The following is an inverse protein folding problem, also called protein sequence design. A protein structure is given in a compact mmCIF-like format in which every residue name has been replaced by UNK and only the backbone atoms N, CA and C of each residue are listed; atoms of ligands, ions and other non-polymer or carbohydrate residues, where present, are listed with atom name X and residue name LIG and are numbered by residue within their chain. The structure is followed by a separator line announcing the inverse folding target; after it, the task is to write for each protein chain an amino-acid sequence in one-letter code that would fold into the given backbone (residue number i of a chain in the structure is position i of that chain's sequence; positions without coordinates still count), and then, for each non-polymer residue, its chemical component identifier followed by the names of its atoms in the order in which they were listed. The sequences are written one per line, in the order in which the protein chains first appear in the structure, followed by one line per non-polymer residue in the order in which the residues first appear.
data_IF_175086126298
#
_entry.id   IF_175086126298
#
_cell.length_a   1.000
_cell.length_b   1.000
_cell.length_c   1.000
_cell.angle_alpha   90.00
_cell.angle_beta   90.00
_cell.angle_gamma   90.00
#
_symmetry.space_group_name_H-M   'P 1'
#
loop_
_entity.id
_entity.type
_entity.pdbx_description
1 polymer ?
#
# COMPACT_ATOMS: atom_id res chain seq x y z
N UNK A 1 -44.66 35.65 -31.16
CA UNK A 1 -44.53 34.81 -29.84
C UNK A 1 -43.73 33.58 -29.65
N UNK A 2 -43.48 32.59 -30.66
CA UNK A 2 -42.57 31.84 -30.97
C UNK A 2 -41.17 32.52 -30.82
N UNK A 3 -40.65 33.17 -31.52
CA UNK A 3 -39.39 33.23 -31.08
C UNK A 3 -38.58 34.14 -29.97
N UNK A 4 -40.39 34.89 -29.55
CA UNK A 4 -39.55 35.97 -27.98
C UNK A 4 -39.16 34.32 -26.83
N UNK A 5 -40.60 33.33 -27.09
CA UNK A 5 -40.13 32.08 -26.05
C UNK A 5 -38.89 31.38 -25.94
N UNK A 6 -38.39 31.79 -27.40
CA UNK A 6 -37.19 31.00 -27.43
C UNK A 6 -35.82 31.91 -27.29
N UNK A 7 -35.74 33.16 -27.53
CA UNK A 7 -34.66 33.82 -26.96
C UNK A 7 -34.73 33.99 -25.07
N UNK A 8 -35.97 33.31 -24.00
CA UNK A 8 -35.92 33.46 -23.13
C UNK A 8 -35.62 31.80 -22.37
N UNK A 9 -36.14 30.85 -22.81
CA UNK A 9 -36.21 29.12 -22.55
C UNK A 9 -34.78 29.09 -22.88
N UNK A 10 -33.66 29.51 -24.27
CA UNK A 10 -32.52 28.93 -24.74
C UNK A 10 -31.51 29.22 -23.53
N UNK A 11 -31.15 30.41 -23.02
CA UNK A 11 -30.35 31.02 -22.02
C UNK A 11 -30.86 30.32 -20.76
N UNK A 12 -32.35 29.88 -19.95
CA UNK A 12 -32.44 29.48 -18.98
C UNK A 12 -32.50 28.08 -19.00
N UNK A 13 -32.43 27.51 -20.15
CA UNK A 13 -31.83 25.92 -20.49
C UNK A 13 -30.08 25.97 -19.93
N UNK A 14 -29.33 27.42 -20.14
CA UNK A 14 -27.77 26.99 -20.45
C UNK A 14 -27.78 27.11 -18.98
N UNK A 15 -28.34 28.28 -18.08
CA UNK A 15 -27.96 28.66 -16.59
C UNK A 15 -28.15 27.56 -16.07
N UNK A 16 -29.26 26.62 -16.50
CA UNK A 16 -30.02 25.64 -15.64
C UNK A 16 -28.72 24.36 -15.47
N UNK A 17 -27.96 23.94 -16.55
CA UNK A 17 -26.89 23.09 -16.99
C UNK A 17 -25.91 23.69 -16.57
N UNK A 18 -25.75 24.56 -16.37
CA UNK A 18 -24.24 25.48 -14.86
C UNK A 18 -24.53 25.20 -13.88
N UNK A 19 -25.58 25.06 -13.24
CA UNK A 19 -25.75 24.47 -11.57
C UNK A 19 -25.70 23.65 -11.51
N UNK A 20 -25.58 22.22 -12.15
CA UNK A 20 -24.82 21.01 -11.47
C UNK A 20 -24.39 21.07 -10.66
N UNK A 21 -23.80 21.32 -9.56
CA UNK A 21 -22.91 21.22 -8.46
C UNK A 21 -21.96 20.46 -8.33
N UNK A 22 -20.63 20.62 -8.58
CA UNK A 22 -19.77 20.04 -8.76
C UNK A 22 -19.83 18.88 -7.47
N UNK A 23 -19.33 17.44 -7.22
CA UNK A 23 -19.44 17.08 -6.15
C UNK A 23 -18.18 16.73 -5.66
N UNK A 24 -17.52 17.26 -4.12
CA UNK A 24 -16.30 17.56 -4.22
C UNK A 24 -16.24 16.15 -2.98
N UNK A 25 -15.77 14.85 -4.05
CA UNK A 25 -15.04 13.63 -3.17
C UNK A 25 -14.34 14.12 -2.06
N UNK A 26 -14.16 14.33 -0.61
CA UNK A 26 -12.63 14.63 -0.42
C UNK A 26 -12.52 13.32 0.20
N UNK A 27 -11.52 12.70 -0.11
CA UNK A 27 -11.24 11.01 0.55
C UNK A 27 -9.78 11.53 1.86
N UNK A 28 -10.58 11.60 2.70
CA UNK A 28 -9.82 11.78 4.31
C UNK A 28 -8.55 10.34 4.20
N UNK A 29 -7.81 9.99 4.08
CA UNK A 29 -7.04 9.04 4.48
C UNK A 29 -6.83 8.93 5.70
N UNK A 30 -7.36 7.30 6.46
CA UNK A 30 -7.34 7.47 7.74
C UNK A 30 -5.54 6.07 7.69
N UNK A 31 -4.85 7.16 8.22
CA UNK A 31 -3.64 7.19 8.83
C UNK A 31 -2.98 6.42 10.35
N UNK A 32 -2.56 5.38 10.39
CA UNK A 32 -1.93 5.06 11.89
C UNK A 32 -0.39 6.04 12.25
N UNK A 33 -0.11 6.59 13.29
CA UNK A 33 1.46 6.50 13.67
C UNK A 33 2.12 5.98 14.44
N UNK A 34 3.47 5.31 14.29
CA UNK A 34 4.69 5.37 15.26
C UNK A 34 5.47 5.86 15.12
N UNK A 35 6.22 5.95 16.22
CA UNK A 35 6.82 6.37 16.96
C UNK A 35 8.65 5.46 16.70
N UNK A 36 9.56 5.95 15.27
CA UNK A 36 11.22 5.56 15.17
C UNK A 36 11.44 6.48 16.05
N UNK A 37 12.74 5.56 16.30
CA UNK A 37 14.15 6.08 16.82
C UNK A 37 14.70 7.74 16.41
N UNK A 38 14.75 8.46 17.47
CA UNK A 38 15.18 9.99 17.08
C UNK A 38 14.26 10.56 17.38
N UNK A 39 13.07 10.43 17.68
CA UNK A 39 11.99 11.21 17.67
C UNK A 39 11.41 11.30 16.29
N UNK A 40 11.70 10.35 15.21
CA UNK A 40 11.11 10.46 13.89
C UNK A 40 9.80 9.58 14.27
N UNK A 41 8.39 10.21 13.42
CA UNK A 41 7.15 9.27 13.21
C UNK A 41 6.89 8.83 12.27
N UNK A 42 6.64 7.84 11.89
CA UNK A 42 6.02 7.41 10.55
C UNK A 42 4.63 6.99 10.54
N UNK A 43 3.87 7.81 9.09
CA UNK A 43 2.80 7.70 9.41
C UNK A 43 2.86 6.44 8.02
N UNK A 44 1.71 5.61 8.27
CA UNK A 44 0.75 4.49 7.07
C UNK A 44 -0.50 4.07 7.13
N UNK A 45 -0.77 3.77 6.19
CA UNK A 45 -2.11 3.62 6.28
C UNK A 45 -3.10 2.61 6.95
N UNK A 46 -4.10 2.99 7.38
CA UNK A 46 -4.98 1.90 9.11
C UNK A 46 -4.41 0.61 8.41
N UNK A 47 -5.03 0.35 7.19
CA UNK A 47 -5.73 -0.92 6.68
C UNK A 47 -4.49 -1.66 5.90
N UNK A 48 -3.02 -0.97 6.00
CA UNK A 48 -2.05 -1.60 5.99
C UNK A 48 -1.57 -2.78 6.51
N UNK A 49 -1.92 -4.16 5.63
CA UNK A 49 -1.78 -5.75 6.25
C UNK A 49 -0.38 -6.06 6.70
N UNK A 50 -0.48 -6.75 8.03
CA UNK A 50 0.62 -6.95 8.52
C UNK A 50 1.18 -8.53 7.57
N UNK A 51 2.07 -8.91 6.83
CA UNK A 51 2.72 -10.33 6.18
C UNK A 51 3.40 -10.65 7.42
N UNK A 52 3.04 -12.25 7.25
CA UNK A 52 3.67 -13.13 8.44
C UNK A 52 4.44 -13.98 7.08
N UNK A 53 5.80 -14.01 7.55
CA UNK A 53 6.50 -15.13 6.50
C UNK A 53 7.28 -16.26 7.41
N UNK A 54 6.70 -17.74 7.10
CA UNK A 54 6.87 -18.66 7.82
C UNK A 54 7.80 -19.64 6.92
N UNK A 55 9.30 -20.11 7.07
CA UNK A 55 10.20 -20.38 6.83
C UNK A 55 10.23 -21.63 7.29
N UNK A 56 10.34 -22.94 6.57
CA UNK A 56 10.34 -24.11 6.42
C UNK A 56 11.96 -24.79 6.59
N UNK A 57 12.69 -25.94 7.49
CA UNK A 57 13.19 -26.19 7.62
C UNK A 57 13.47 -27.02 6.79
N UNK A 58 15.49 -27.81 6.08
CA UNK A 58 15.37 -28.91 5.17
C UNK A 58 16.97 -28.33 4.88
N UNK A 59 17.75 -28.42 5.82
CA UNK A 59 18.69 -28.20 5.53
C UNK A 59 19.58 -27.34 4.58
N UNK A 60 20.50 -27.80 3.83
CA UNK A 60 20.76 -27.22 2.85
C UNK A 60 19.83 -27.06 1.25
N UNK A 61 18.84 -27.19 1.15
CA UNK A 61 17.91 -27.24 0.24
C UNK A 61 17.02 -25.86 0.79
N UNK A 62 16.99 -25.51 2.27
CA UNK A 62 15.86 -24.32 2.60
C UNK A 62 17.40 -23.23 1.88
N UNK A 63 18.16 -22.86 1.51
CA UNK A 63 18.76 -22.05 0.72
C UNK A 63 18.13 -21.54 -0.79
N UNK A 64 16.96 -22.82 -1.55
CA UNK A 64 15.91 -21.84 -2.06
C UNK A 64 15.03 -20.71 -1.76
N UNK A 65 14.92 -21.08 -0.13
CA UNK A 65 14.13 -19.86 0.16
C UNK A 65 14.71 -18.35 -0.12
N UNK A 66 16.16 -18.21 -0.34
CA UNK A 66 16.88 -17.09 -0.28
C UNK A 66 16.34 -15.99 -1.64
N UNK A 67 15.79 -16.77 -2.98
CA UNK A 67 15.51 -16.51 -3.85
C UNK A 67 13.62 -16.27 -4.09
N UNK A 68 12.89 -16.66 -2.82
CA UNK A 68 11.97 -16.45 -2.36
C UNK A 68 11.55 -14.95 -1.91
N UNK A 69 12.65 -14.94 -0.99
CA UNK A 69 12.79 -13.48 -0.25
C UNK A 69 13.16 -12.67 -1.04
N UNK A 70 14.06 -12.85 -2.07
CA UNK A 70 14.65 -11.86 -3.60
C UNK A 70 13.27 -11.21 -4.62
N UNK A 71 12.14 -12.46 -4.87
CA UNK A 71 10.88 -12.03 -5.62
C UNK A 71 9.91 -11.48 -4.31
N UNK A 72 10.02 -11.12 -3.43
CA UNK A 72 8.84 -10.53 -2.14
C UNK A 72 9.67 -9.04 -2.21
N UNK A 73 11.20 -8.77 -2.13
CA UNK A 73 11.93 -7.52 -2.43
C UNK A 73 11.54 -6.62 -3.75
N UNK A 74 11.69 -7.27 -4.86
CA UNK A 74 11.55 -7.11 -5.95
C UNK A 74 9.90 -6.42 -6.11
N UNK A 75 8.45 -7.46 -5.34
CA UNK A 75 7.82 -7.14 -5.63
C UNK A 75 7.29 -6.01 -4.50
N UNK A 76 8.17 -5.45 -3.46
CA UNK A 76 8.05 -4.73 -2.90
C UNK A 76 6.99 -4.78 -1.66
N UNK A 77 7.30 -6.54 -1.79
CA UNK A 77 6.18 -6.95 -0.19
C UNK A 77 7.05 -6.82 0.80
N UNK A 78 6.87 -6.08 1.79
CA UNK A 78 7.04 -6.03 3.25
C UNK A 78 6.87 -6.77 4.08
N UNK A 79 7.85 -7.94 4.70
CA UNK A 79 7.48 -9.33 5.77
C UNK A 79 7.98 -8.18 6.98
N UNK A 80 6.82 -8.15 7.93
CA UNK A 80 6.50 -7.52 9.08
C UNK A 80 7.26 -8.83 10.27
N UNK A 81 6.59 -10.06 10.08
CA UNK A 81 6.84 -10.71 10.64
C UNK A 81 7.81 -12.26 9.96
N UNK A 82 8.60 -12.73 10.73
CA UNK A 82 9.40 -14.02 10.02
C UNK A 82 10.00 -15.00 10.80
N UNK A 83 8.91 -16.21 10.75
CA UNK A 83 9.18 -17.36 11.52
C UNK A 83 10.06 -18.41 10.79
N UNK A 84 11.07 -18.97 11.78
CA UNK A 84 11.84 -20.05 10.51
C UNK A 84 12.18 -21.60 11.66
N UNK A 85 12.23 -22.34 11.00
CA UNK A 85 12.68 -23.78 11.56
C UNK A 85 13.84 -23.46 11.29
N UNK A 86 14.88 -24.70 12.08
CA UNK A 86 16.29 -25.05 11.37
C UNK A 86 16.77 -24.07 10.41
N UNK A 87 17.56 -24.47 9.34
CA UNK A 87 18.16 -23.50 8.49
C UNK A 87 16.97 -22.31 8.02
N UNK A 88 15.34 -22.37 7.78
CA UNK A 88 14.83 -21.62 7.78
C UNK A 88 15.13 -20.18 9.05
N UNK A 89 15.48 -21.26 10.14
CA UNK A 89 15.75 -19.93 11.14
C UNK A 89 16.61 -19.04 11.02
N UNK A 90 17.93 -19.73 10.69
CA UNK A 90 19.02 -19.52 10.01
C UNK A 90 18.79 -17.96 8.61
N UNK A 91 18.67 -18.62 7.43
CA UNK A 91 17.95 -17.59 6.58
C UNK A 91 17.14 -16.24 6.85
N UNK A 92 15.59 -16.61 7.68
CA UNK A 92 14.99 -15.65 7.93
C UNK A 92 15.46 -14.77 8.80
N UNK A 93 16.10 -15.21 10.20
CA UNK A 93 17.19 -14.67 11.04
C UNK A 93 18.15 -13.65 9.98
N UNK A 94 19.15 -14.06 9.28
CA UNK A 94 19.59 -12.99 8.51
C UNK A 94 18.98 -11.67 8.09
N UNK A 95 18.06 -12.29 7.03
CA UNK A 95 17.74 -11.26 6.70
C UNK A 95 16.89 -10.48 7.30
N UNK A 96 16.12 -10.75 8.23
CA UNK A 96 15.70 -9.85 9.21
C UNK A 96 16.11 -9.16 10.16
N UNK A 97 17.92 -9.30 10.08
CA UNK A 97 18.75 -8.62 10.88
C UNK A 97 19.08 -7.78 9.88
N UNK A 98 18.70 -7.41 8.64
CA UNK A 98 18.89 -5.95 7.69
C UNK A 98 20.15 -6.85 6.39
N UNK A 99 20.38 -8.33 6.74
CA UNK A 99 21.34 -8.11 5.18
C UNK A 99 20.55 -8.83 3.62
N UNK A 100 21.11 -8.02 3.08
CA UNK A 100 20.47 -7.86 1.66
C UNK A 100 20.86 -9.32 0.70
N UNK A 101 20.03 -9.66 0.15
CA UNK A 101 20.06 -10.71 -0.44
C UNK A 101 21.34 -11.11 -1.25
N UNK A 102 22.36 -10.24 -1.57
CA UNK A 102 23.51 -10.58 -1.96
C UNK A 102 24.72 -10.89 -0.71
N UNK A 103 24.69 -10.57 -0.30
CA UNK A 103 25.34 -10.70 1.55
C UNK A 103 25.42 -12.10 1.94
#
# INVERSE_FOLDING_TARGET
MKFLIKIIIIPLLFFISVSYSQDKKTITLELNARNLPFGLVEYFPKDKPVIGLALSGGGARALSQVGVLQALDEAGIETNVIVGTSMGSIVGGLYASGFTIDE
#
